data_IF_052277980721
#
_entry.id   IF_052277980721
#
_cell.length_a   1.000
_cell.length_b   1.000
_cell.length_c   1.000
_cell.angle_alpha   90.00
_cell.angle_beta   90.00
_cell.angle_gamma   90.00
#
_symmetry.space_group_name_H-M   'P 1'
#
loop_
_entity.id
_entity.type
_entity.pdbx_description
1 polymer ?
#
# COMPACT_ATOMS: atom_id res chain seq x y z
N UNK A 1 -6.08 -28.18 -5.18
CA UNK A 1 -6.97 -27.45 -6.12
C UNK A 1 -5.87 -26.52 -7.40
N UNK A 2 -6.29 -26.75 -8.53
CA UNK A 2 -5.13 -27.00 -9.39
C UNK A 2 -5.17 -25.04 -9.85
N UNK A 3 -4.31 -24.37 -10.34
CA UNK A 3 -4.31 -23.50 -10.49
C UNK A 3 -5.26 -22.39 -10.82
N UNK A 4 -6.34 -23.25 -11.91
CA UNK A 4 -7.53 -22.47 -12.59
C UNK A 4 -8.92 -22.29 -11.43
N UNK A 5 -8.76 -23.52 -10.61
CA UNK A 5 -9.08 -23.66 -9.38
C UNK A 5 -9.09 -22.67 -8.33
N UNK A 6 -7.56 -22.21 -8.38
CA UNK A 6 -7.65 -21.56 -6.85
C UNK A 6 -8.14 -19.97 -7.57
N UNK A 7 -8.09 -19.52 -8.62
CA UNK A 7 -7.97 -18.64 -9.60
C UNK A 7 -9.68 -18.43 -9.40
N UNK A 8 -10.78 -19.34 -9.91
CA UNK A 8 -11.89 -19.13 -9.76
C UNK A 8 -12.22 -19.09 -8.44
N UNK A 9 -11.77 -19.79 -7.54
CA UNK A 9 -11.70 -19.39 -5.69
C UNK A 9 -11.71 -17.93 -5.70
N UNK A 10 -10.84 -17.38 -5.95
CA UNK A 10 -10.50 -16.09 -5.74
C UNK A 10 -11.36 -15.39 -5.98
N UNK A 11 -11.57 -15.28 -7.24
CA UNK A 11 -12.95 -14.20 -7.88
C UNK A 11 -14.12 -14.66 -7.43
N UNK A 12 -14.46 -15.81 -7.23
CA UNK A 12 -15.71 -16.23 -6.90
C UNK A 12 -16.42 -16.32 -4.75
N UNK A 13 -15.34 -16.59 -4.54
CA UNK A 13 -15.38 -16.36 -3.10
C UNK A 13 -14.65 -15.18 -2.77
N UNK A 14 -13.33 -15.30 -2.37
CA UNK A 14 -12.46 -14.07 -2.00
C UNK A 14 -12.37 -12.62 -2.41
N UNK A 15 -12.38 -12.29 -3.41
CA UNK A 15 -12.42 -11.43 -4.16
C UNK A 15 -14.12 -10.43 -3.29
N UNK A 16 -14.99 -11.05 -3.59
CA UNK A 16 -16.16 -10.23 -2.92
C UNK A 16 -16.21 -10.56 -1.96
N UNK A 17 -15.98 -11.01 -0.95
CA UNK A 17 -15.34 -10.93 0.62
C UNK A 17 -15.12 -9.86 0.92
N UNK A 18 -14.00 -9.83 0.57
CA UNK A 18 -13.04 -8.53 0.58
C UNK A 18 -13.19 -7.27 0.82
N UNK A 19 -14.14 -7.09 -0.76
CA UNK A 19 -15.06 -5.75 -0.81
C UNK A 19 -16.02 -5.37 -0.04
N UNK A 20 -16.85 -6.68 0.50
CA UNK A 20 -17.77 -6.65 1.38
C UNK A 20 -16.96 -6.23 2.91
N UNK A 21 -16.12 -6.88 3.55
CA UNK A 21 -15.27 -6.55 4.54
C UNK A 21 -14.79 -4.72 4.48
N UNK A 22 -14.44 -4.16 3.30
CA UNK A 22 -13.70 -3.22 2.96
C UNK A 22 -14.60 -1.90 3.03
N UNK A 23 -16.30 -2.58 2.54
CA UNK A 23 -17.49 -1.48 2.83
C UNK A 23 -17.73 -1.22 4.42
N UNK A 24 -17.62 -2.74 4.94
CA UNK A 24 -18.11 -2.81 6.50
C UNK A 24 -17.02 -2.01 7.61
N UNK A 25 -15.65 -2.20 6.71
CA UNK A 25 -14.37 -0.97 7.44
C UNK A 25 -14.82 0.31 7.50
N UNK A 26 -15.20 0.37 6.18
CA UNK A 26 -15.18 2.16 6.18
C UNK A 26 -16.43 2.61 6.90
N UNK A 27 -17.42 1.88 6.89
CA UNK A 27 -18.76 2.32 7.34
C UNK A 27 -18.23 2.29 9.14
N UNK A 28 -17.33 1.90 9.44
CA UNK A 28 -16.98 1.64 10.77
C UNK A 28 -15.64 2.64 11.36
N UNK A 29 -15.34 3.30 10.11
CA UNK A 29 -13.61 4.23 10.19
C UNK A 29 -12.39 3.49 10.56
N UNK A 30 -12.21 2.34 10.22
CA UNK A 30 -11.43 1.41 10.05
C UNK A 30 -10.82 1.07 9.11
N UNK A 31 -9.27 2.32 8.96
CA UNK A 31 -8.63 1.59 7.34
C UNK A 31 -7.97 -0.01 7.51
N UNK A 32 -8.34 -0.49 6.10
CA UNK A 32 -7.73 -1.92 5.96
C UNK A 32 -7.07 -2.39 4.78
N UNK A 33 -6.04 -2.76 4.75
CA UNK A 33 -5.38 -3.55 3.67
C UNK A 33 -5.01 -5.10 3.57
N UNK A 34 -5.47 -5.69 2.54
CA UNK A 34 -4.96 -7.14 2.59
C UNK A 34 -4.65 -7.47 1.40
N UNK A 35 -3.78 -8.38 1.46
CA UNK A 35 -2.80 -8.78 0.30
C UNK A 35 -3.18 -10.48 0.54
N UNK A 36 -3.20 -10.94 -0.75
CA UNK A 36 -3.40 -12.14 -1.27
C UNK A 36 -1.68 -12.81 -2.03
N UNK A 37 -1.97 -13.64 -1.92
CA UNK A 37 -0.70 -14.49 -2.90
C UNK A 37 -1.39 -15.63 -3.84
N UNK A 38 -1.84 -15.88 -4.83
CA UNK A 38 -2.48 -16.42 -5.62
C UNK A 38 -1.88 -17.57 -6.14
N UNK A 39 -0.27 -17.39 -6.77
CA UNK A 39 0.89 -17.88 -7.09
C UNK A 39 1.87 -17.16 -6.71
N UNK A 40 3.42 -17.89 -6.29
CA UNK A 40 4.52 -16.91 -5.90
C UNK A 40 4.58 -15.92 -6.89
N UNK A 41 4.91 -14.83 -6.42
CA UNK A 41 5.03 -13.63 -7.05
C UNK A 41 3.68 -12.82 -7.53
N UNK A 42 3.09 -13.67 -7.78
CA UNK A 42 1.45 -13.19 -8.20
C UNK A 42 0.84 -12.66 -7.32
N UNK A 43 0.77 -11.17 -6.69
CA UNK A 43 0.26 -10.58 -5.70
C UNK A 43 -1.47 -9.94 -5.88
N UNK A 44 -2.31 -9.87 -5.27
CA UNK A 44 -3.38 -9.38 -4.96
C UNK A 44 -3.42 -8.27 -4.07
N UNK A 45 -3.71 -7.26 -4.35
CA UNK A 45 -3.66 -5.93 -3.21
C UNK A 45 -5.66 -5.46 -3.25
N UNK A 46 -5.95 -5.59 -2.18
CA UNK A 46 -7.20 -4.68 -1.33
C UNK A 46 -6.77 -3.84 -1.00
N UNK A 47 -7.17 -2.72 -1.02
CA UNK A 47 -6.82 -1.46 0.06
C UNK A 47 -7.96 -0.23 0.19
N UNK A 48 -8.18 -0.02 1.32
CA UNK A 48 -9.14 0.95 1.81
C UNK A 48 -8.74 1.57 2.53
N UNK A 49 -7.97 2.97 2.51
CA UNK A 49 -7.43 3.70 3.75
C UNK A 49 -8.11 5.06 3.82
N UNK A 50 -9.08 5.55 4.93
CA UNK A 50 -9.73 6.58 5.36
C UNK A 50 -8.22 7.85 5.60
N UNK A 51 -9.24 9.30 5.09
CA UNK A 51 -8.45 10.00 5.24
C UNK A 51 -8.22 10.17 6.86
N UNK A 52 -6.78 10.91 7.26
CA UNK A 52 -5.96 10.68 8.31
C UNK A 52 -5.94 9.83 8.50
N UNK A 53 -5.60 8.78 8.66
CA UNK A 53 -4.78 7.26 8.48
C UNK A 53 -2.96 7.12 8.63
N UNK A 54 -3.21 6.45 9.89
CA UNK A 54 -1.76 6.13 10.13
C UNK A 54 -0.39 5.97 9.25
N UNK A 55 0.55 6.15 9.39
CA UNK A 55 1.68 5.76 8.63
C UNK A 55 1.97 4.32 8.42
N UNK A 56 1.47 3.50 9.70
CA UNK A 56 1.76 2.30 9.29
C UNK A 56 1.82 1.84 8.14
N UNK A 57 -0.11 1.98 8.34
CA UNK A 57 -0.79 1.57 7.06
C UNK A 57 -0.85 1.85 5.64
N UNK A 58 0.28 3.33 6.13
CA UNK A 58 0.59 3.74 4.48
C UNK A 58 1.64 3.39 4.12
N UNK A 59 2.83 3.09 5.01
CA UNK A 59 3.61 2.13 4.52
C UNK A 59 3.28 0.68 4.30
N UNK A 60 2.67 -0.25 4.50
CA UNK A 60 2.34 -1.10 4.29
C UNK A 60 1.39 -1.17 2.81
N UNK A 61 0.98 -0.19 2.67
CA UNK A 61 0.01 0.05 1.42
C UNK A 61 0.63 0.18 0.15
N UNK A 62 2.11 1.17 0.35
CA UNK A 62 2.95 1.44 -0.30
C UNK A 62 4.19 0.40 -0.56
N UNK A 63 4.74 -0.42 0.25
CA UNK A 63 5.20 -1.62 0.08
C UNK A 63 4.42 -2.63 -0.47
N UNK A 64 2.74 -3.04 -0.48
CA UNK A 64 1.80 -4.18 -1.29
C UNK A 64 2.43 -3.53 -2.57
N UNK A 65 1.99 -2.53 -2.68
CA UNK A 65 2.11 -1.28 -3.93
C UNK A 65 3.69 -1.86 -5.08
N UNK A 66 4.34 -1.89 -3.88
CA UNK A 66 5.92 -2.42 -4.94
C UNK A 66 6.48 -3.82 -5.56
N UNK A 67 5.11 -4.47 -4.95
CA UNK A 67 5.22 -5.83 -5.91
C UNK A 67 6.37 -6.29 -5.53
N UNK A 68 6.93 -6.37 -4.43
CA UNK A 68 8.77 -7.01 -3.89
C UNK A 68 9.77 -6.43 -5.15
N UNK A 69 9.11 -5.38 -6.02
CA UNK A 69 10.51 -4.47 -6.18
C UNK A 69 11.19 -3.49 -5.66
N UNK A 70 12.00 -3.50 -4.77
CA UNK A 70 12.97 -2.54 -3.80
C UNK A 70 13.40 -1.27 -4.78
N UNK A 71 13.43 -1.16 -6.05
CA UNK A 71 13.44 0.14 -6.20
C UNK A 71 12.29 0.94 -6.77
N UNK A 72 11.42 0.31 -6.80
CA UNK A 72 9.71 0.84 -6.96
C UNK A 72 9.20 1.03 -5.23
N UNK A 73 9.82 0.44 -4.74
CA UNK A 73 9.41 0.81 -3.15
C UNK A 73 10.25 1.98 -2.69
N UNK A 74 11.82 2.05 -2.81
CA UNK A 74 12.44 3.41 -2.48
C UNK A 74 12.19 4.33 -3.32
N UNK A 75 11.84 4.23 -4.29
CA UNK A 75 11.53 5.49 -5.30
C UNK A 75 10.07 5.89 -4.49
N UNK A 76 8.94 4.94 -4.28
CA UNK A 76 7.35 5.64 -3.57
C UNK A 76 7.79 6.42 -2.41
N UNK A 77 8.89 5.62 -1.75
CA UNK A 77 9.19 6.54 -0.38
C UNK A 77 9.54 7.69 -0.36
N UNK A 78 10.30 8.18 -1.28
CA UNK A 78 11.26 8.88 -2.01
C UNK A 78 10.23 10.10 -1.89
N UNK A 79 9.14 9.68 -3.00
CA UNK A 79 8.31 10.69 -3.33
C UNK A 79 7.26 11.08 -2.35
N UNK A 80 6.72 9.81 -1.42
CA UNK A 80 6.07 10.22 -0.19
C UNK A 80 6.91 11.02 0.83
N UNK A 81 8.03 10.83 1.21
CA UNK A 81 8.93 11.60 2.22
C UNK A 81 9.14 12.92 1.12
N UNK A 82 8.76 13.56 0.00
CA UNK A 82 9.11 14.86 -0.97
C UNK A 82 8.27 15.85 -0.36
N UNK A 83 6.88 14.76 -0.97
CA UNK A 83 5.58 15.33 -0.35
C UNK A 83 4.45 15.57 1.04
N UNK A 84 5.68 14.97 2.18
CA UNK A 84 4.69 14.98 3.25
C UNK A 84 5.63 15.07 4.47
N UNK A 85 6.66 15.05 3.97
CA UNK A 85 8.35 14.99 4.90
C UNK A 85 8.27 13.47 5.88
N UNK A 86 9.39 13.49 6.34
CA UNK A 86 9.61 12.00 7.08
C UNK A 86 10.91 12.25 8.48
N UNK A 87 10.75 11.11 9.26
CA UNK A 87 11.69 11.06 9.99
C UNK A 87 12.93 10.15 9.74
N UNK A 88 13.26 9.32 8.52
CA UNK A 88 14.43 8.62 8.64
C UNK A 88 15.25 9.23 8.55
N UNK A 89 16.56 8.56 8.75
CA UNK A 89 17.41 8.84 9.04
C UNK A 89 18.16 8.58 7.71
N UNK A 90 17.85 6.95 6.72
CA UNK A 90 18.77 6.63 5.48
C UNK A 90 18.15 7.94 4.34
N UNK A 91 16.80 8.17 3.99
CA UNK A 91 16.38 9.34 3.43
C UNK A 91 17.25 10.21 3.49
N UNK A 92 16.91 10.92 4.70
CA UNK A 92 18.19 12.49 4.94
C UNK A 92 19.88 11.95 4.21
N UNK A 93 20.19 11.05 4.78
CA UNK A 93 21.78 10.41 4.19
C UNK A 93 21.68 10.12 2.80
N UNK A 94 20.40 9.69 2.09
CA UNK A 94 20.16 10.23 0.44
C UNK A 94 19.89 11.09 0.10
N UNK A 95 20.09 12.52 0.38
CA UNK A 95 19.96 13.56 0.48
C UNK A 95 18.20 14.85 0.63
N UNK A 96 17.36 13.56 1.17
CA UNK A 96 16.08 14.15 1.37
C UNK A 96 16.01 14.44 2.34
N UNK A 97 15.49 16.02 2.75
CA UNK A 97 15.03 16.52 3.97
C UNK A 97 13.75 16.34 4.86
N UNK A 98 14.16 16.22 6.00
CA UNK A 98 12.93 15.72 6.97
C UNK A 98 11.58 16.86 6.64
N UNK A 99 12.07 17.45 6.46
CA UNK A 99 10.37 18.59 6.29
C UNK A 99 10.34 18.46 4.24
N UNK A 100 9.03 18.32 3.99
CA UNK A 100 8.81 18.56 2.73
C UNK A 100 8.61 19.77 1.88
N UNK A 101 9.43 19.46 0.89
CA UNK A 101 10.03 20.39 0.08
C UNK A 101 8.83 21.16 -0.57
N UNK A 102 8.89 22.29 0.26
CA UNK A 102 7.67 23.45 -0.50
C UNK A 102 7.62 23.37 -1.57
N UNK A 103 6.68 23.15 -2.31
CA UNK A 103 6.38 22.87 -3.82
C UNK A 103 6.80 24.73 -3.88
N UNK A 104 7.94 24.52 -4.75
CA UNK A 104 8.62 25.79 -5.65
C UNK A 104 7.72 25.87 -6.34
N UNK A 105 6.81 27.45 -6.07
CA UNK A 105 6.69 28.61 -6.79
C UNK A 105 8.17 28.97 -8.12
N UNK A 106 7.88 27.67 -9.38
CA UNK A 106 9.10 28.27 -9.99
C UNK A 106 8.59 28.17 -11.31
#
# INVERSE_FOLDING_TARGET
MTPEERERFYDEDVAPALAELCRHCAAAGISILTLAELRPEALGRTAMLLDGHGQGIALANTAAGANGNPDALIRALIADAQANGHSSIYLFQLGIPFDPVAAGTG
#
